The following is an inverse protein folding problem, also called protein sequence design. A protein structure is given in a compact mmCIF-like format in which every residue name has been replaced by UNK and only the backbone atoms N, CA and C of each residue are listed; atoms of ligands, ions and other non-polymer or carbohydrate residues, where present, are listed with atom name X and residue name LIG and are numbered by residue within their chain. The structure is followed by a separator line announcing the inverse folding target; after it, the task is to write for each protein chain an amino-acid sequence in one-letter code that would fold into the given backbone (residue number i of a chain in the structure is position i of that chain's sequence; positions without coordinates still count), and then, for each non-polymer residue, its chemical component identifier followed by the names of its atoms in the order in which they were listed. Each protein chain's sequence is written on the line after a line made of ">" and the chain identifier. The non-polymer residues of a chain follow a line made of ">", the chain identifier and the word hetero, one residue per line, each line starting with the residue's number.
data_IF_038268639184
#
_entry.id   IF_038268639184
#
_cell.length_a   1.000
_cell.length_b   1.000
_cell.length_c   1.000
_cell.angle_alpha   90.00
_cell.angle_beta   90.00
_cell.angle_gamma   90.00
#
_symmetry.space_group_name_H-M   'P 1'
#
loop_
_entity.id
_entity.type
_entity.pdbx_description
1 polymer ?
#
# COMPACT_ATOMS: atom_id res chain seq x y z
N UNK A 1 2.68 -12.28 12.03
CA UNK A 1 3.50 -11.62 10.72
C UNK A 1 4.11 -12.25 9.76
N UNK A 2 4.27 -13.35 9.04
CA UNK A 2 4.93 -14.01 7.86
C UNK A 2 4.28 -13.81 7.12
N UNK A 3 2.22 -13.98 6.79
CA UNK A 3 1.90 -12.91 6.22
C UNK A 3 2.02 -11.81 5.80
N UNK A 4 1.88 -10.60 6.63
CA UNK A 4 2.08 -9.66 6.23
C UNK A 4 3.89 -9.07 5.39
N UNK A 5 4.54 -9.95 5.87
CA UNK A 5 5.41 -10.04 5.31
C UNK A 5 6.07 -10.55 4.19
N UNK A 6 4.91 -11.57 3.51
CA UNK A 6 4.82 -11.68 2.36
C UNK A 6 3.64 -10.75 1.30
N UNK A 7 3.13 -10.15 1.96
CA UNK A 7 1.90 -9.22 0.94
C UNK A 7 3.30 -7.90 1.22
N UNK A 8 3.75 -7.66 1.65
CA UNK A 8 4.86 -6.82 1.86
C UNK A 8 5.67 -6.54 0.73
N UNK A 9 6.18 -7.81 0.89
CA UNK A 9 7.49 -8.28 -0.55
C UNK A 9 6.82 -8.69 -1.56
N UNK A 10 5.64 -8.96 -1.89
CA UNK A 10 4.79 -9.02 -3.09
C UNK A 10 4.56 -7.16 -3.78
N UNK A 11 4.20 -6.90 -2.57
CA UNK A 11 3.33 -5.37 -3.44
C UNK A 11 4.98 -4.48 -3.51
N UNK A 12 5.84 -4.65 -2.90
CA UNK A 12 7.23 -4.12 -3.16
C UNK A 12 7.65 -4.39 -4.49
N UNK A 13 7.61 -6.13 -4.98
CA UNK A 13 7.58 -6.64 -6.22
C UNK A 13 7.06 -5.69 -7.29
N UNK A 14 5.71 -6.31 -7.46
CA UNK A 14 5.24 -5.64 -7.93
C UNK A 14 4.82 -3.84 -8.50
N UNK A 15 5.44 -3.20 -7.53
CA UNK A 15 5.43 -1.68 -7.61
C UNK A 15 6.55 -1.56 -8.48
N UNK A 16 7.51 -2.30 -8.92
CA UNK A 16 9.12 -2.25 -9.49
C UNK A 16 8.36 -2.29 -11.29
N UNK A 17 8.60 -1.22 -11.74
CA UNK A 17 8.15 -1.05 -13.16
C UNK A 17 9.77 -0.67 -13.95
N UNK A 18 10.71 -1.71 -14.56
CA UNK A 18 11.16 -1.51 -15.58
C UNK A 18 12.29 -2.41 -15.54
N UNK A 19 12.38 -3.55 -16.01
CA UNK A 19 13.02 -4.51 -16.17
C UNK A 19 14.74 -3.75 -16.39
N UNK A 20 15.86 -3.90 -16.03
CA UNK A 20 16.68 -3.30 -17.24
C UNK A 20 17.12 -4.01 -18.31
N UNK A 21 17.53 -3.47 -19.39
CA UNK A 21 17.68 -3.80 -20.21
C UNK A 21 18.62 -4.83 -20.17
N UNK A 22 18.33 -6.20 -20.56
CA UNK A 22 19.18 -7.13 -21.00
C UNK A 22 20.44 -7.11 -21.82
N UNK A 23 21.43 -7.11 -21.68
CA UNK A 23 22.41 -7.54 -22.98
C UNK A 23 21.94 -7.60 -24.37
N UNK A 24 20.93 -9.26 -24.84
CA UNK A 24 20.39 -8.85 -25.83
C UNK A 24 19.03 -8.56 -25.86
N UNK A 25 18.45 -7.51 -26.94
CA UNK A 25 17.50 -6.73 -27.08
C UNK A 25 16.16 -7.59 -27.60
N UNK A 26 16.62 -9.36 -28.28
CA UNK A 26 15.47 -10.13 -28.74
C UNK A 26 15.06 -10.59 -27.24
N UNK A 27 15.72 -11.47 -26.27
CA UNK A 27 15.41 -11.95 -24.99
C UNK A 27 14.81 -10.78 -24.17
N UNK A 28 15.30 -9.31 -23.87
CA UNK A 28 14.56 -8.14 -23.45
C UNK A 28 13.13 -8.22 -23.72
N UNK A 29 12.57 -8.11 -25.27
CA UNK A 29 11.63 -8.04 -25.66
C UNK A 29 9.99 -9.14 -25.67
N UNK A 30 10.69 -10.12 -25.55
CA UNK A 30 10.37 -11.91 -25.08
C UNK A 30 10.08 -11.43 -23.66
N UNK A 31 10.69 -11.38 -22.65
CA UNK A 31 10.90 -11.11 -21.63
C UNK A 31 9.74 -10.07 -20.74
N UNK A 32 9.64 -9.06 -21.48
CA UNK A 32 8.55 -7.70 -21.58
C UNK A 32 7.47 -8.48 -21.83
N UNK A 33 7.40 -8.82 -23.28
CA UNK A 33 6.03 -9.63 -23.53
C UNK A 33 5.25 -10.71 -22.61
N UNK A 34 5.91 -11.57 -21.86
CA UNK A 34 5.72 -12.45 -20.73
C UNK A 34 5.16 -11.41 -19.58
N UNK A 35 6.06 -10.67 -19.34
CA UNK A 35 5.45 -9.60 -17.85
C UNK A 35 4.55 -8.90 -17.99
N UNK A 36 4.14 -8.60 -19.41
CA UNK A 36 2.55 -7.95 -19.71
C UNK A 36 1.70 -9.00 -19.62
N UNK A 37 1.99 -10.17 -20.00
CA UNK A 37 0.85 -11.40 -19.93
C UNK A 37 0.69 -11.50 -18.63
N UNK A 38 1.56 -11.59 -17.61
CA UNK A 38 1.61 -11.77 -16.46
C UNK A 38 0.87 -10.52 -15.40
N UNK A 39 1.24 -9.84 -16.06
CA UNK A 39 -0.08 -8.40 -15.10
C UNK A 39 -0.82 -8.46 -15.93
N UNK A 40 -1.51 -8.92 -17.16
CA UNK A 40 -2.74 -8.82 -17.44
C UNK A 40 -3.58 -10.30 -17.09
N UNK A 41 -2.86 -11.14 -16.31
CA UNK A 41 -3.75 -12.45 -15.99
C UNK A 41 -3.84 -12.12 -14.34
N UNK A 42 -3.19 -11.15 -13.70
CA UNK A 42 -2.83 -10.69 -11.97
C UNK A 42 -4.42 -9.94 -12.08
N UNK A 43 -4.11 -9.09 -13.13
CA UNK A 43 -5.43 -7.90 -12.73
C UNK A 43 -7.18 -8.75 -13.43
N UNK A 44 -6.58 -9.74 -14.28
CA UNK A 44 -7.81 -10.83 -14.85
C UNK A 44 -8.62 -11.13 -12.74
N UNK A 45 -7.76 -11.80 -12.92
CA UNK A 45 -7.78 -13.01 -11.50
C UNK A 45 -8.41 -11.42 -10.07
N UNK A 46 -7.54 -11.08 -9.82
CA UNK A 46 -7.79 -9.27 -9.17
C UNK A 46 -9.31 -9.13 -9.17
N UNK A 47 -9.59 -9.14 -10.68
CA UNK A 47 -11.35 -8.82 -10.82
C UNK A 47 -12.08 -9.88 -10.41
N UNK A 48 -11.61 -10.80 -10.28
CA UNK A 48 -12.50 -11.76 -10.00
C UNK A 48 -12.29 -12.19 -8.16
N UNK A 49 -11.45 -11.80 -7.61
CA UNK A 49 -11.36 -12.08 -6.12
C UNK A 49 -12.22 -10.82 -5.63
N UNK A 50 -11.81 -9.40 -5.87
CA UNK A 50 -12.65 -8.90 -5.82
C UNK A 50 -14.47 -9.02 -6.19
N UNK A 51 -15.05 -9.40 -6.57
CA UNK A 51 -15.93 -9.82 -6.91
C UNK A 51 -16.83 -10.28 -5.41
N UNK A 52 -16.10 -11.16 -5.45
CA UNK A 52 -16.51 -12.07 -4.39
C UNK A 52 -15.84 -11.74 -2.96
N UNK A 53 -15.11 -10.87 -2.74
CA UNK A 53 -14.59 -10.16 -1.82
C UNK A 53 -14.84 -8.65 -2.17
N UNK A 54 -15.26 -8.02 -1.94
CA UNK A 54 -15.16 -6.59 -2.24
C UNK A 54 -14.20 -5.36 -1.30
N UNK A 55 -13.46 -4.60 -2.22
CA UNK A 55 -12.37 -3.69 -1.20
C UNK A 55 -13.41 -2.89 -0.53
N UNK A 56 -12.46 -2.45 0.64
CA UNK A 56 -13.03 -1.22 1.29
C UNK A 56 -12.98 -0.26 0.57
N UNK A 57 -13.45 0.87 0.74
CA UNK A 57 -14.10 1.95 0.25
C UNK A 57 -12.52 2.67 0.85
N UNK A 58 -11.75 3.50 -0.57
CA UNK A 58 -10.35 4.33 -0.91
C UNK A 58 -11.06 5.54 0.27
N UNK A 59 -10.15 5.69 1.16
CA UNK A 59 -10.15 6.67 2.39
C UNK A 59 -8.70 7.15 2.42
N UNK A 60 -8.70 8.60 2.64
CA UNK A 60 -8.06 9.40 3.08
C UNK A 60 -6.87 8.89 4.40
N UNK A 61 -5.85 8.55 3.99
CA UNK A 61 -5.04 8.80 5.36
C UNK A 61 -3.75 9.16 5.41
N UNK A 62 -2.63 8.97 6.50
CA UNK A 62 -1.12 9.11 6.93
C UNK A 62 -0.64 8.45 7.43
N UNK A 63 -0.16 7.34 6.69
CA UNK A 63 0.73 6.23 6.98
C UNK A 63 2.22 6.28 7.47
N UNK A 64 2.66 6.17 8.71
CA UNK A 64 4.23 5.53 8.93
C UNK A 64 3.97 4.61 9.05
N UNK A 65 5.67 4.11 9.64
CA UNK A 65 6.21 2.29 9.80
C UNK A 65 5.64 2.53 11.44
N UNK A 66 5.16 3.37 12.10
CA UNK A 66 4.80 2.71 13.65
C UNK A 66 3.07 3.14 13.53
N UNK A 67 2.37 3.81 12.54
CA UNK A 67 1.33 4.02 12.88
C UNK A 67 0.65 4.63 12.02
N UNK A 68 -0.78 4.99 11.98
CA UNK A 68 -2.02 5.51 10.86
C UNK A 68 -2.47 6.60 11.45
N UNK A 69 -2.64 7.40 10.85
CA UNK A 69 -4.12 8.86 10.98
C UNK A 69 -4.89 8.73 9.78
N UNK A 70 -6.47 9.19 10.58
CA UNK A 70 -7.28 8.90 9.39
C UNK A 70 -8.33 10.46 9.85
N UNK A 71 -9.59 10.30 9.33
CA UNK A 71 -10.20 11.06 9.72
C UNK A 71 -11.57 10.36 9.77
N UNK A 72 -12.54 9.91 10.88
CA UNK A 72 -13.60 9.43 10.80
C UNK A 72 -14.80 10.09 11.25
N UNK A 73 -16.40 9.79 10.70
CA UNK A 73 -17.17 10.11 11.12
C UNK A 73 -17.85 9.77 12.57
N UNK A 74 -17.65 8.35 12.54
CA UNK A 74 -17.72 7.70 13.75
C UNK A 74 -16.19 7.22 14.14
N UNK A 75 -14.99 7.69 15.17
CA UNK A 75 -14.27 7.49 15.41
C UNK A 75 -14.64 6.45 16.68
N UNK A 76 -13.31 5.44 16.92
CA UNK A 76 -13.23 4.84 17.81
C UNK A 76 -12.39 5.17 18.96
N UNK A 77 -12.88 4.55 20.50
CA UNK A 77 -12.48 4.57 21.40
C UNK A 77 -11.32 5.19 21.88
N UNK A 78 -10.61 6.10 22.60
CA UNK A 78 -9.28 6.44 22.90
C UNK A 78 -8.87 5.23 23.70
N UNK A 79 -7.78 4.63 23.20
CA UNK A 79 -7.69 3.69 24.03
C UNK A 79 -7.64 2.23 23.62
N UNK A 80 -8.85 2.02 22.36
CA UNK A 80 -9.13 0.98 21.74
C UNK A 80 -7.74 0.17 21.28
N UNK A 81 -8.15 -0.97 20.87
CA UNK A 81 -7.56 -1.83 20.04
C UNK A 81 -7.88 -2.28 19.14
N UNK A 82 -7.67 -2.40 18.06
CA UNK A 82 -8.04 -2.37 16.56
C UNK A 82 -7.35 -3.39 15.14
N UNK A 83 -7.71 -3.77 15.03
CA UNK A 83 -6.83 -4.54 13.12
C UNK A 83 -7.11 -3.60 12.30
N UNK A 84 -5.72 -3.46 11.49
CA UNK A 84 -5.91 -1.72 10.43
C UNK A 84 -5.72 -3.21 9.23
N UNK A 85 -6.91 -3.25 8.70
CA UNK A 85 -6.71 -3.98 6.99
C UNK A 85 -6.10 -2.97 5.84
N UNK A 86 -5.04 -3.03 5.77
CA UNK A 86 -4.37 -1.93 4.72
C UNK A 86 -4.48 -2.63 3.17
N UNK A 87 -4.93 -2.67 2.25
CA UNK A 87 -5.25 -2.98 0.66
C UNK A 87 -3.83 -1.64 -0.17
N UNK A 88 -3.04 -2.24 -0.21
CA UNK A 88 -1.74 -1.34 -0.96
C UNK A 88 -1.15 -1.50 -2.27
N UNK A 89 -2.10 -2.33 -3.25
CA UNK A 89 -2.10 -2.76 -4.45
C UNK A 89 -3.51 -3.25 -5.38
N UNK A 90 -3.94 -2.53 -5.53
CA UNK A 90 -5.79 -3.29 -5.86
C UNK A 90 -5.73 -4.59 -6.94
N UNK A 91 -4.48 -5.00 -8.09
CA UNK A 91 -4.93 -5.86 -8.91
C UNK A 91 -4.52 -7.38 -7.63
N UNK A 92 -3.67 -6.71 -6.25
CA UNK A 92 -3.13 -7.73 -5.67
C UNK A 92 -4.27 -7.34 -4.25
N UNK A 93 -5.34 -7.94 -4.35
CA UNK A 93 -6.19 -7.71 -2.85
C UNK A 93 -6.19 -8.36 -1.48
N UNK A 94 -4.97 -8.61 -1.12
CA UNK A 94 -4.77 -8.90 0.01
C UNK A 94 -3.76 -8.26 0.71
N UNK A 95 -4.87 -7.54 2.06
CA UNK A 95 -4.34 -6.83 3.00
C UNK A 95 -3.56 -6.90 3.84
N UNK A 96 -2.54 -5.87 4.03
CA UNK A 96 -1.61 -5.76 5.49
C UNK A 96 -2.31 -5.89 6.53
N UNK A 97 -2.56 -6.65 7.69
CA UNK A 97 -3.45 -6.34 8.59
C UNK A 97 -2.12 -6.63 10.03
N UNK A 98 -2.63 -5.05 10.34
CA UNK A 98 -1.61 -4.35 11.53
C UNK A 98 -2.25 -4.46 12.77
N UNK A 99 -2.05 -5.13 14.00
CA UNK A 99 -2.61 -4.48 15.17
C UNK A 99 -2.20 -3.43 15.48
N UNK A 100 -3.24 -2.51 16.58
CA UNK A 100 -3.05 -1.25 16.68
C UNK A 100 -4.21 -0.73 17.10
N UNK A 101 -3.40 0.25 18.49
CA UNK A 101 -3.82 0.67 19.95
C UNK A 101 -4.46 2.31 19.02
N UNK A 102 -5.67 2.43 19.65
CA UNK A 102 -5.91 4.14 19.53
C UNK A 102 -5.53 5.40 20.56
N UNK A 103 -4.20 6.15 19.77
CA UNK A 103 -3.31 6.96 20.72
C UNK A 103 -4.35 8.55 21.11
N UNK A 104 -4.99 9.08 20.21
CA UNK A 104 -6.21 10.09 20.17
C UNK A 104 -7.31 10.25 19.46
N UNK A 105 -8.08 10.77 19.50
CA UNK A 105 -8.92 11.24 18.60
C UNK A 105 -9.29 13.02 19.33
N UNK A 106 -9.29 13.09 18.05
CA UNK A 106 -9.19 14.98 18.39
C UNK A 106 -10.51 15.51 16.99
N UNK A 107 -11.24 16.37 17.58
CA UNK A 107 -12.38 17.09 16.58
C UNK A 107 -11.56 17.55 15.85
N UNK A 108 -11.81 17.45 14.15
CA UNK A 108 -11.75 17.88 13.01
C UNK A 108 -12.57 18.57 12.27
N UNK A 109 -12.47 19.10 11.14
CA UNK A 109 -13.83 20.15 10.45
C UNK A 109 -14.91 19.20 9.99
N UNK A 110 -14.46 17.95 9.87
CA UNK A 110 -15.27 16.59 9.26
C UNK A 110 -15.36 15.11 9.88
N UNK A 111 -15.71 15.68 11.00
CA UNK A 111 -15.97 14.43 12.25
C UNK A 111 -14.78 14.33 13.05
N UNK A 112 -14.09 13.27 13.39
CA UNK A 112 -12.87 13.17 14.12
C UNK A 112 -11.57 12.58 13.70
N UNK A 113 -10.41 13.43 13.79
CA UNK A 113 -8.80 13.23 13.59
C UNK A 113 -8.26 11.58 14.60
N UNK A 114 -8.22 10.43 14.23
CA UNK A 114 -7.69 9.28 14.80
C UNK A 114 -6.14 9.16 14.53
N UNK A 115 -5.62 9.06 15.86
CA UNK A 115 -4.15 8.68 15.46
C UNK A 115 -4.18 7.06 15.98
N UNK A 116 -3.51 6.52 15.42
CA UNK A 116 -2.97 4.82 15.84
C UNK A 116 -1.33 4.55 16.11
N UNK A 117 -1.40 3.78 16.59
CA UNK A 117 0.23 3.37 16.96
C UNK A 117 -0.28 1.64 16.29
N UNK A 118 0.71 1.04 15.76
CA UNK A 118 0.73 -0.17 15.68
C UNK A 118 1.30 -0.84 16.46
N UNK A 119 0.75 -2.14 17.04
CA UNK A 119 1.25 -3.24 18.30
C UNK A 119 1.99 -4.40 17.62
N UNK A 120 2.70 -4.90 18.24
CA UNK A 120 3.59 -6.19 17.73
C UNK A 120 4.15 -6.48 16.57
N UNK A 121 4.43 -5.58 15.90
CA UNK A 121 5.38 -5.58 14.77
C UNK A 121 6.22 -6.24 14.41
N UNK A 122 6.85 -7.19 13.62
CA UNK A 122 7.95 -8.21 13.29
C UNK A 122 9.08 -6.96 12.99
N UNK A 123 10.27 -7.07 13.47
CA UNK A 123 11.41 -6.36 12.57
C UNK A 123 11.08 -6.28 11.01
N UNK A 124 10.63 -7.30 10.01
CA UNK A 124 10.80 -7.55 8.83
C UNK A 124 9.45 -6.86 8.19
N UNK A 125 7.99 -6.92 9.01
CA UNK A 125 7.39 -5.75 8.48
C UNK A 125 7.33 -4.42 9.08
N UNK A 126 7.62 -4.12 9.97
CA UNK A 126 8.21 -2.75 10.17
C UNK A 126 9.37 -2.02 9.11
N UNK A 127 10.05 -2.88 9.19
CA UNK A 127 10.77 -2.31 8.08
C UNK A 127 10.39 -2.61 6.23
N UNK A 128 9.79 -3.43 6.12
CA UNK A 128 8.86 -3.79 4.68
C UNK A 128 8.20 -2.37 4.85
N UNK A 129 7.40 -1.92 5.84
CA UNK A 129 6.13 -0.40 5.53
C UNK A 129 7.52 0.52 5.06
N UNK A 130 8.28 0.76 6.12
CA UNK A 130 9.40 2.08 5.91
C UNK A 130 9.81 2.14 4.82
N UNK A 131 10.04 0.61 3.74
CA UNK A 131 10.77 0.43 2.49
C UNK A 131 9.43 1.02 1.77
N UNK A 132 8.42 0.60 1.56
CA UNK A 132 7.65 1.21 1.19
C UNK A 132 6.79 2.32 1.43
N UNK A 133 6.69 3.14 2.32
CA UNK A 133 6.87 4.07 2.51
C UNK A 133 7.40 5.17 1.82
N UNK A 134 8.96 5.09 1.97
CA UNK A 134 10.06 5.64 1.41
C UNK A 134 9.60 5.68 0.32
N UNK A 135 9.20 4.35 -0.69
CA UNK A 135 9.32 4.50 -2.27
C UNK A 135 8.06 5.56 -2.77
N UNK A 136 7.18 5.32 -1.88
CA UNK A 136 5.91 6.05 -2.57
C UNK A 136 5.96 7.53 -2.14
N UNK A 137 6.66 8.05 -0.83
CA UNK A 137 7.24 9.32 -0.68
C UNK A 137 8.20 10.18 -2.15
N UNK A 138 8.99 8.92 -2.37
CA UNK A 138 9.95 9.44 -3.66
C UNK A 138 9.42 9.70 -4.97
N UNK A 139 8.14 8.80 -4.97
CA UNK A 139 7.42 8.71 -6.41
C UNK A 139 6.69 10.02 -6.34
N UNK A 140 5.91 10.20 -4.72
CA UNK A 140 4.93 11.44 -5.32
C UNK A 140 6.36 12.95 -5.82
N UNK A 141 7.12 12.67 -4.86
CA UNK A 141 8.00 13.86 -5.00
C UNK A 141 8.46 13.90 -6.96
N UNK A 142 8.81 13.05 -7.19
CA UNK A 142 9.30 13.10 -8.41
C UNK A 142 8.47 13.61 -9.46
N UNK A 143 7.29 13.00 -9.15
CA UNK A 143 5.59 13.32 -10.22
C UNK A 143 5.56 15.04 -9.64
N UNK A 144 6.05 15.58 -8.57
CA UNK A 144 5.48 16.84 -8.54
C UNK A 144 7.08 17.81 -8.97
N UNK A 145 8.16 17.21 -9.25
CA UNK A 145 8.98 18.09 -10.44
C UNK A 145 8.53 18.33 -11.67
N UNK A 146 8.03 17.65 -12.48
CA UNK A 146 7.38 17.65 -13.66
C UNK A 146 6.79 19.14 -14.02
N UNK A 147 7.34 20.06 -14.13
CA UNK A 147 6.66 21.38 -14.69
C UNK A 147 5.77 20.99 -15.73
N UNK A 148 4.65 21.62 -15.85
CA UNK A 148 3.90 21.93 -17.00
C UNK A 148 4.48 22.81 -18.11
N UNK A 149 5.66 22.29 -18.66
CA UNK A 149 5.51 22.71 -20.26
C UNK A 149 5.25 22.78 -20.62
N UNK A 150 4.67 23.77 -21.53
CA UNK A 150 3.69 24.47 -22.16
C UNK A 150 2.59 24.33 -23.18
N UNK A 151 2.03 25.81 -22.61
CA UNK A 151 1.20 26.41 -23.40
C UNK A 151 0.96 27.66 -23.17
#
# INVERSE_FOLDING_TARGET
>A
NRDNETVLKVVMVLGESRPEPADDPNLSSELGRLDFKLNVLLDLVGHLVIREQPLPAPAGLRLSARGLEWVAESPPAPGARLLVSLYLHPPYPRPVDLPARVLSVEPAVSGARVRVRFEELSEAVAEGLERLIFRNHRRLIAQSRTPRSGD
#
